data_IF_063637828605
#
_entry.id   IF_063637828605
#
_cell.length_a   1.000
_cell.length_b   1.000
_cell.length_c   1.000
_cell.angle_alpha   90.00
_cell.angle_beta   90.00
_cell.angle_gamma   90.00
#
_symmetry.space_group_name_H-M   'P 1'
#
loop_
_entity.id
_entity.type
_entity.pdbx_description
1 polymer ?
#
# COMPACT_ATOMS: atom_id res chain seq x y z
N UNK A 1 0.50 -49.48 -1.95
CA UNK A 1 -1.13 -48.09 -1.92
C UNK A 1 -0.60 -47.36 -0.60
N UNK A 2 0.25 -46.34 -1.09
CA UNK A 2 0.46 -45.54 0.26
C UNK A 2 0.22 -44.25 -0.28
N UNK A 3 -0.76 -43.68 0.75
CA UNK A 3 -1.41 -42.26 0.46
C UNK A 3 -0.11 -41.70 1.38
N UNK A 4 0.54 -40.75 0.72
CA UNK A 4 1.19 -38.90 1.37
C UNK A 4 0.37 -38.24 1.51
N UNK A 5 0.08 -38.02 2.59
CA UNK A 5 -0.73 -36.52 3.06
C UNK A 5 0.26 -35.71 3.05
N UNK A 6 0.07 -34.24 2.08
CA UNK A 6 1.10 -33.39 1.98
C UNK A 6 0.04 -32.18 2.21
N UNK A 7 0.64 -31.71 4.15
CA UNK A 7 0.33 -30.77 4.73
C UNK A 7 0.55 -29.74 4.48
N UNK A 8 0.34 -29.19 3.75
CA UNK A 8 0.66 -27.95 2.97
C UNK A 8 -0.17 -26.15 3.91
N UNK A 9 1.20 -25.59 4.60
CA UNK A 9 0.65 -24.94 5.47
C UNK A 9 0.44 -23.68 4.99
N UNK A 10 -0.65 -23.26 5.31
CA UNK A 10 -1.19 -21.60 4.84
C UNK A 10 -1.07 -20.61 5.90
N UNK A 11 0.01 -20.57 6.33
CA UNK A 11 0.49 -19.60 7.34
C UNK A 11 0.24 -18.21 7.23
N UNK A 12 0.85 -17.62 5.87
CA UNK A 12 1.08 -16.13 5.77
C UNK A 12 -0.23 -15.63 5.39
N UNK A 13 -1.45 -16.26 5.28
CA UNK A 13 -2.55 -15.87 4.14
C UNK A 13 -3.79 -15.33 5.04
N UNK A 14 -3.82 -14.46 5.87
CA UNK A 14 -4.99 -14.08 6.92
C UNK A 14 -4.22 -12.95 6.95
N UNK A 15 -3.50 -11.84 6.37
CA UNK A 15 -2.84 -10.85 7.29
C UNK A 15 -3.22 -9.84 5.66
N UNK A 16 -3.14 -9.57 4.56
CA UNK A 16 -3.39 -8.34 4.31
C UNK A 16 -4.43 -8.20 3.56
N UNK A 17 -5.79 -8.66 3.88
CA UNK A 17 -6.67 -8.73 3.88
C UNK A 17 -7.29 -7.77 5.11
N UNK A 18 -7.04 -7.40 6.04
CA UNK A 18 -7.41 -6.90 7.09
C UNK A 18 -6.71 -5.17 7.27
N UNK A 19 -5.43 -4.86 6.38
CA UNK A 19 -5.19 -3.24 6.19
C UNK A 19 -6.05 -2.66 5.34
N UNK A 20 -6.95 -3.23 3.93
CA UNK A 20 -7.59 -2.92 2.94
C UNK A 20 -8.77 -2.94 3.35
N UNK A 21 -9.62 -3.39 4.36
CA UNK A 21 -10.89 -3.14 4.44
C UNK A 21 -11.48 -2.17 5.50
N UNK A 22 -9.96 -1.36 5.85
CA UNK A 22 -9.74 -0.32 6.77
C UNK A 22 -9.85 1.18 5.77
N UNK A 23 -9.72 0.77 4.71
CA UNK A 23 -9.00 1.95 3.83
C UNK A 23 -11.08 2.16 2.95
N UNK A 24 -11.64 1.65 3.37
CA UNK A 24 -13.15 1.89 2.69
C UNK A 24 -14.19 2.85 3.89
N UNK A 25 -13.60 2.86 5.13
CA UNK A 25 -14.31 3.66 6.24
C UNK A 25 -14.41 4.84 6.64
N UNK A 26 -13.36 5.68 6.08
CA UNK A 26 -12.92 7.17 6.71
C UNK A 26 -11.90 7.81 5.97
N UNK A 27 -12.79 9.04 5.16
CA UNK A 27 -12.36 9.68 4.65
C UNK A 27 -13.99 10.99 5.07
N UNK A 28 -13.49 12.28 5.61
CA UNK A 28 -13.76 13.18 5.64
C UNK A 28 -13.04 14.03 7.02
N UNK A 29 -12.36 15.17 6.54
CA UNK A 29 -11.91 16.15 7.13
C UNK A 29 -10.57 16.92 7.42
N UNK A 30 -10.28 17.78 7.15
CA UNK A 30 -9.21 18.71 7.25
C UNK A 30 -8.05 18.99 6.25
N UNK A 31 -8.92 18.90 4.84
CA UNK A 31 -7.93 19.11 3.79
C UNK A 31 -7.31 21.16 3.74
N UNK A 32 -7.33 21.95 4.55
CA UNK A 32 -7.53 23.47 4.40
C UNK A 32 -6.91 23.78 5.58
N UNK A 33 -6.97 23.03 6.82
CA UNK A 33 -5.55 23.68 7.83
C UNK A 33 -4.28 22.81 7.46
N UNK A 34 -4.37 21.45 7.35
CA UNK A 34 -3.09 21.06 7.08
C UNK A 34 -2.06 21.84 5.73
N UNK A 35 -2.68 22.16 4.77
CA UNK A 35 -2.13 22.49 3.60
C UNK A 35 -1.56 24.51 4.42
N UNK A 36 -2.25 24.17 5.02
CA UNK A 36 -1.97 26.15 5.54
C UNK A 36 -0.44 25.93 6.57
N UNK A 37 -0.43 24.43 7.66
CA UNK A 37 0.62 24.35 7.87
C UNK A 37 1.92 24.11 7.36
N UNK A 38 1.74 23.45 6.55
CA UNK A 38 2.78 22.94 5.70
C UNK A 38 3.54 23.91 4.98
N UNK A 39 2.70 25.22 4.28
CA UNK A 39 2.91 25.85 3.92
C UNK A 39 3.94 27.29 4.69
N UNK A 40 3.65 27.29 5.96
CA UNK A 40 4.47 27.90 6.94
C UNK A 40 5.54 27.47 7.17
N UNK A 41 6.15 25.77 7.07
CA UNK A 41 7.44 24.87 7.79
C UNK A 41 8.05 24.98 6.49
N UNK A 42 7.62 25.18 5.57
CA UNK A 42 9.04 24.82 4.00
C UNK A 42 10.06 25.65 3.84
N UNK A 43 10.55 26.68 4.43
CA UNK A 43 11.40 27.56 4.23
C UNK A 43 12.92 27.30 4.38
N UNK A 44 13.11 25.87 4.67
CA UNK A 44 14.47 25.51 5.56
C UNK A 44 14.99 24.62 4.14
N UNK A 45 14.18 23.75 3.20
CA UNK A 45 14.44 23.42 2.35
C UNK A 45 15.10 23.54 1.31
N UNK A 46 15.79 24.41 0.70
CA UNK A 46 15.49 25.19 -0.11
C UNK A 46 17.17 24.74 -0.58
N UNK A 47 18.39 24.28 0.36
CA UNK A 47 19.59 24.38 -0.39
C UNK A 47 20.13 23.23 -1.23
N UNK A 48 19.23 22.11 -1.11
CA UNK A 48 19.54 20.81 -1.05
C UNK A 48 18.08 20.62 -2.62
N UNK A 49 17.84 21.53 -3.35
CA UNK A 49 17.29 21.13 -4.49
C UNK A 49 17.98 20.60 -5.61
N UNK A 50 18.76 19.24 -5.47
CA UNK A 50 18.94 18.46 -6.61
C UNK A 50 17.08 18.31 -6.53
N UNK A 51 16.84 18.34 -7.97
CA UNK A 51 15.89 18.68 -8.67
C UNK A 51 15.18 17.13 -8.70
N UNK A 52 14.26 16.91 -7.60
CA UNK A 52 14.09 15.42 -7.44
C UNK A 52 12.97 15.55 -8.37
N UNK A 53 12.84 15.67 -10.18
CA UNK A 53 11.79 15.53 -11.04
C UNK A 53 11.13 14.71 -10.67
N UNK A 54 9.98 15.18 -10.32
CA UNK A 54 8.95 13.43 -10.00
C UNK A 54 8.77 13.06 -11.54
N UNK A 55 8.94 11.72 -12.05
CA UNK A 55 8.70 11.16 -12.86
C UNK A 55 7.29 11.08 -13.04
N UNK A 56 6.40 12.15 -14.31
CA UNK A 56 5.66 12.55 -14.41
C UNK A 56 5.03 12.01 -15.69
N UNK A 57 4.63 10.44 -14.97
CA UNK A 57 3.90 9.67 -16.32
C UNK A 57 3.23 10.30 -17.49
N UNK A 58 4.08 10.64 -18.83
CA UNK A 58 3.23 11.37 -20.08
C UNK A 58 1.70 10.69 -19.96
N UNK A 59 0.79 11.86 -20.33
CA UNK A 59 -0.47 11.37 -20.72
C UNK A 59 -0.51 10.01 -21.93
N UNK A 60 0.47 10.22 -22.54
CA UNK A 60 0.61 9.27 -23.83
C UNK A 60 0.74 7.89 -22.95
N UNK A 61 1.97 8.32 -22.05
CA UNK A 61 1.77 6.27 -21.60
C UNK A 61 1.40 6.26 -20.82
N UNK A 62 0.62 6.49 -20.39
CA UNK A 62 -0.36 6.35 -19.48
C UNK A 62 -1.68 6.03 -20.19
N UNK A 63 -2.12 6.74 -21.69
CA UNK A 63 -3.22 6.18 -22.02
C UNK A 63 -2.80 4.88 -23.40
N UNK A 64 -1.77 4.65 -23.43
CA UNK A 64 -1.14 3.81 -24.14
C UNK A 64 -1.13 2.51 -23.00
N UNK A 65 -0.67 2.48 -22.09
CA UNK A 65 -0.42 1.62 -20.57
C UNK A 65 -2.30 1.19 -20.41
N UNK A 66 -3.28 2.10 -20.47
CA UNK A 66 -4.45 1.54 -20.04
C UNK A 66 -4.98 1.41 -21.14
N UNK A 67 -4.83 1.37 -22.35
CA UNK A 67 -5.52 1.00 -23.48
C UNK A 67 -5.83 -0.36 -23.21
N UNK A 68 -7.21 -0.94 -23.61
CA UNK A 68 -8.17 -1.93 -23.39
C UNK A 68 -8.68 -2.40 -21.85
N UNK A 69 -8.68 -1.19 -20.66
CA UNK A 69 -9.03 -1.59 -19.76
C UNK A 69 -10.03 -0.21 -19.46
N UNK A 70 -11.35 -0.36 -19.01
CA UNK A 70 -12.45 0.45 -19.15
C UNK A 70 -12.13 1.19 -17.31
N UNK A 71 -11.25 2.40 -17.17
CA UNK A 71 -10.81 2.94 -16.25
C UNK A 71 -11.89 4.03 -15.99
N UNK A 72 -12.41 4.56 -14.83
CA UNK A 72 -12.99 5.98 -14.95
C UNK A 72 -11.79 7.06 -14.64
N UNK A 73 -12.27 8.08 -14.96
CA UNK A 73 -11.46 9.39 -14.23
C UNK A 73 -10.97 9.20 -13.34
N UNK A 74 -11.34 8.94 -11.96
CA UNK A 74 -10.83 8.52 -10.93
C UNK A 74 -9.45 7.08 -10.85
N UNK A 75 -10.24 6.21 -11.77
CA UNK A 75 -8.99 5.28 -11.79
C UNK A 75 -7.68 6.00 -12.73
N UNK A 76 -7.97 6.48 -13.67
CA UNK A 76 -7.13 6.94 -14.81
C UNK A 76 -6.16 8.06 -13.72
N UNK A 77 -6.52 8.43 -12.89
CA UNK A 77 -5.72 9.61 -12.00
C UNK A 77 -5.43 8.79 -11.07
N UNK A 78 -5.60 7.51 -10.18
CA UNK A 78 -5.37 6.79 -9.33
C UNK A 78 -3.79 6.08 -10.55
N UNK A 79 -4.35 5.50 -11.30
CA UNK A 79 -2.99 4.49 -11.76
C UNK A 79 -2.26 5.41 -11.86
N UNK A 80 -2.28 6.89 -12.81
CA UNK A 80 -1.21 7.91 -13.01
C UNK A 80 -0.29 8.35 -11.76
N UNK A 81 -0.86 8.34 -10.54
CA UNK A 81 -0.80 8.64 -9.15
C UNK A 81 0.05 7.73 -8.48
N UNK A 82 -0.31 6.30 -8.62
CA UNK A 82 0.49 5.59 -7.88
C UNK A 82 1.89 5.21 -8.71
N UNK A 83 2.00 5.32 -9.97
CA UNK A 83 3.15 5.21 -11.06
C UNK A 83 3.87 5.87 -10.87
N UNK A 84 3.71 7.25 -10.30
CA UNK A 84 4.75 8.72 -10.29
C UNK A 84 4.85 8.51 -8.86
N UNK A 85 4.80 7.74 -8.01
CA UNK A 85 4.70 7.94 -6.34
C UNK A 85 5.89 7.78 -6.26
N UNK A 86 6.79 8.81 -5.69
CA UNK A 86 8.35 8.77 -5.05
C UNK A 86 8.53 8.01 -3.81
N UNK A 87 8.00 7.58 -2.87
CA UNK A 87 7.78 7.06 -1.55
C UNK A 87 6.54 5.47 -1.26
N UNK A 88 7.27 4.96 -0.92
CA UNK A 88 6.63 3.84 -0.45
C UNK A 88 5.93 3.78 1.04
N UNK A 89 4.84 4.35 1.45
CA UNK A 89 4.51 3.87 2.90
C UNK A 89 4.40 2.98 3.26
N UNK A 90 5.05 2.18 4.59
CA UNK A 90 4.50 1.41 4.97
C UNK A 90 3.61 1.24 6.22
N UNK A 91 3.21 2.61 6.75
CA UNK A 91 2.15 3.23 7.94
C UNK A 91 0.70 3.72 6.85
N UNK A 92 -0.30 3.33 7.91
CA UNK A 92 -1.64 3.56 7.31
C UNK A 92 -1.74 5.25 7.38
N UNK A 93 -1.37 6.27 7.96
CA UNK A 93 -1.31 7.30 8.49
C UNK A 93 -0.31 8.28 7.92
N UNK A 94 -0.07 9.14 7.01
CA UNK A 94 0.53 10.52 6.94
C UNK A 94 1.31 10.71 8.51
N UNK A 95 2.04 11.46 8.17
CA UNK A 95 2.06 12.71 9.31
C UNK A 95 1.22 13.25 10.31
N UNK A 96 0.35 14.35 9.40
CA UNK A 96 -1.03 14.47 9.78
C UNK A 96 -2.27 13.78 10.13
N UNK A 97 -1.93 12.82 10.21
CA UNK A 97 -2.78 11.91 10.24
C UNK A 97 -3.89 11.34 8.84
N UNK A 98 -3.79 12.45 8.02
CA UNK A 98 -4.42 12.02 6.88
C UNK A 98 -4.01 10.47 6.35
N UNK A 99 -5.00 10.19 5.29
CA UNK A 99 -4.11 9.22 4.51
C UNK A 99 -3.55 9.43 3.46
N UNK A 100 -2.45 8.78 2.78
CA UNK A 100 -1.46 9.23 1.93
C UNK A 100 -2.25 9.28 0.67
N UNK A 101 -1.60 10.22 -0.33
CA UNK A 101 -2.89 10.17 -1.49
C UNK A 101 -2.28 8.89 -2.42
N UNK A 102 -0.78 8.08 -2.42
CA UNK A 102 -0.80 6.66 -2.84
C UNK A 102 -1.82 5.63 -2.15
N UNK A 103 -1.95 5.97 -0.83
CA UNK A 103 -2.75 4.96 -0.28
C UNK A 103 -4.28 4.93 -1.03
N UNK A 104 -4.73 6.65 -1.39
CA UNK A 104 -6.12 6.89 -1.57
C UNK A 104 -6.44 6.23 -2.94
N UNK A 105 -5.15 6.62 -3.97
CA UNK A 105 -5.13 5.86 -5.42
C UNK A 105 -4.92 4.43 -5.13
N UNK A 106 -4.91 3.35 -4.27
CA UNK A 106 -4.45 2.44 -4.32
C UNK A 106 -6.37 2.21 -4.02
N UNK A 107 -6.96 2.41 -3.40
CA UNK A 107 -8.20 2.48 -2.81
C UNK A 107 -9.44 2.41 -4.68
N UNK A 108 -8.79 3.62 -5.11
CA UNK A 108 -9.61 3.77 -5.91
C UNK A 108 -9.15 3.73 -7.06
N UNK A 109 -8.28 2.81 -7.88
CA UNK A 109 -7.71 1.84 -8.40
C UNK A 109 -8.45 0.33 -8.52
N UNK A 110 -8.51 0.06 -6.53
CA UNK A 110 -9.20 -1.18 -6.13
C UNK A 110 -10.46 -1.15 -6.64
N UNK A 111 -11.37 -0.21 -6.89
CA UNK A 111 -13.13 0.00 -7.29
C UNK A 111 -13.46 0.26 -8.42
N UNK A 112 -12.42 -0.38 -9.26
CA UNK A 112 -12.22 -0.27 -11.21
C UNK A 112 -12.73 -1.43 -11.61
N UNK A 113 -13.40 -1.74 -12.90
CA UNK A 113 -14.01 -3.18 -13.59
C UNK A 113 -11.93 -3.34 -13.74
N UNK A 114 -11.66 -4.52 -14.08
CA UNK A 114 -10.20 -4.95 -14.07
C UNK A 114 -9.34 -4.62 -12.82
N UNK A 115 -9.35 -4.31 -11.97
CA UNK A 115 -8.27 -3.65 -11.38
C UNK A 115 -7.06 -4.46 -11.36
N UNK A 116 -7.02 -6.12 -11.08
CA UNK A 116 -6.04 -6.61 -11.16
C UNK A 116 -5.50 -6.60 -12.04
N UNK A 117 -5.67 -6.29 -13.73
CA UNK A 117 -5.23 -5.85 -14.78
C UNK A 117 -4.56 -4.66 -14.47
N UNK A 118 -4.62 -3.69 -13.99
CA UNK A 118 -4.70 -2.45 -13.95
C UNK A 118 -3.04 -2.26 -13.07
N UNK A 119 -3.41 -3.39 -12.22
CA UNK A 119 -2.07 -3.06 -11.13
C UNK A 119 -1.02 -3.78 -11.79
N UNK A 120 -1.20 -5.08 -12.91
CA UNK A 120 -0.25 -6.27 -12.95
C UNK A 120 0.25 -4.89 -14.01
N UNK A 121 -0.51 -4.38 -15.26
CA UNK A 121 -0.34 -3.60 -15.89
C UNK A 121 0.84 -2.09 -15.07
N UNK A 122 0.15 -1.19 -14.20
CA UNK A 122 1.78 -0.42 -13.63
C UNK A 122 2.86 -1.03 -12.87
N UNK A 123 2.79 -2.32 -12.78
CA UNK A 123 3.95 -3.48 -11.89
C UNK A 123 5.12 -3.42 -13.21
N UNK A 124 4.52 -3.64 -14.45
CA UNK A 124 5.29 -3.77 -15.38
C UNK A 124 5.63 -2.66 -16.28
N UNK A 125 4.89 -1.55 -15.89
CA UNK A 125 5.03 0.03 -16.80
C UNK A 125 6.64 0.39 -16.42
N UNK A 126 7.11 0.22 -17.92
CA UNK A 126 9.28 0.51 -17.52
C UNK A 126 9.25 2.10 -16.61
N UNK A 127 8.44 3.02 -16.81
CA UNK A 127 8.39 4.65 -16.20
C UNK A 127 7.92 4.30 -14.84
N UNK A 128 7.17 3.70 -14.38
CA UNK A 128 6.70 3.52 -13.34
C UNK A 128 8.01 3.72 -12.05
N UNK A 129 7.81 4.01 -11.12
CA UNK A 129 8.61 4.51 -10.29
C UNK A 129 8.65 3.14 -9.11
N UNK A 130 9.76 2.14 -8.37
CA UNK A 130 9.92 1.34 -7.97
C UNK A 130 8.46 1.23 -6.52
N UNK A 131 8.53 2.40 -6.18
CA UNK A 131 7.66 2.31 -5.02
C UNK A 131 6.19 2.40 -5.54
N UNK A 132 5.73 2.94 -6.56
CA UNK A 132 4.65 2.72 -7.39
C UNK A 132 4.53 1.18 -7.89
N UNK A 133 5.47 0.68 -8.32
CA UNK A 133 5.73 -0.93 -8.60
C UNK A 133 5.47 -1.48 -7.02
N UNK A 134 5.33 -1.66 -6.08
CA UNK A 134 5.17 -1.70 -4.69
C UNK A 134 3.85 -1.67 -4.36
N UNK A 135 3.14 -0.54 -4.49
CA UNK A 135 1.96 -0.26 -4.22
C UNK A 135 0.97 -1.35 -5.74
N UNK A 136 1.39 -1.56 -6.77
CA UNK A 136 1.06 -2.27 -7.69
C UNK A 136 0.77 -3.94 -6.98
N UNK A 137 1.97 -4.27 -6.64
CA UNK A 137 1.90 -5.22 -6.01
C UNK A 137 0.92 -5.53 -4.54
N UNK A 138 0.97 -4.67 -4.24
CA UNK A 138 -0.04 -4.57 -2.92
C UNK A 138 -1.44 -5.08 -3.36
N UNK A 139 -1.89 -3.79 -4.86
CA UNK A 139 -3.20 -4.42 -5.34
C UNK A 139 -3.42 -5.84 -5.94
N UNK A 140 -2.03 -6.06 -6.42
CA UNK A 140 -2.38 -7.21 -7.00
C UNK A 140 -2.69 -8.80 -6.12
N UNK A 141 -2.11 -8.20 -4.83
CA UNK A 141 -2.43 -9.19 -3.88
C UNK A 141 -3.92 -8.87 -3.36
N UNK A 142 -4.45 -8.51 -3.53
CA UNK A 142 -6.03 -8.66 -3.28
C UNK A 142 -6.63 -8.46 -4.25
N UNK A 143 -6.60 -8.15 -5.48
CA UNK A 143 -7.44 -8.60 -7.04
C UNK A 143 -7.42 -9.78 -7.73
N UNK A 144 -5.76 -9.88 -7.63
CA UNK A 144 -5.39 -11.34 -8.01
C UNK A 144 -4.19 -12.04 -7.83
N UNK A 145 -5.01 -12.62 -6.77
CA UNK A 145 -3.91 -13.42 -5.75
C UNK A 145 -3.36 -14.85 -6.44
N UNK A 146 -3.71 -15.08 -7.58
CA UNK A 146 -3.32 -16.30 -8.48
C UNK A 146 -2.22 -15.61 -8.95
N UNK A 147 -1.95 -14.92 -9.74
CA UNK A 147 -0.63 -13.97 -10.18
C UNK A 147 0.42 -13.52 -9.11
N UNK A 148 0.17 -12.96 -7.79
CA UNK A 148 0.77 -12.38 -6.95
C UNK A 148 1.83 -13.46 -6.50
N UNK A 149 2.26 -14.09 -6.94
CA UNK A 149 3.61 -14.71 -6.22
C UNK A 149 4.62 -14.85 -6.86
N UNK A 150 4.01 -14.57 -8.69
CA UNK A 150 4.69 -15.03 -9.68
C UNK A 150 5.58 -13.54 -9.66
N UNK A 151 4.28 -12.76 -9.44
CA UNK A 151 4.93 -10.96 -9.64
C UNK A 151 5.61 -10.50 -8.63
N UNK A 152 5.56 -10.96 -7.46
CA UNK A 152 6.45 -10.51 -6.55
C UNK A 152 7.83 -11.12 -6.30
N UNK A 153 8.08 -12.83 -6.98
CA UNK A 153 9.30 -12.85 -7.74
C UNK A 153 10.03 -12.51 -8.74
N UNK A 154 9.05 -11.68 -9.54
CA UNK A 154 9.38 -11.17 -10.59
C UNK A 154 10.03 -9.63 -9.91
N UNK A 155 9.67 -8.98 -8.84
CA UNK A 155 10.21 -8.01 -8.43
C UNK A 155 10.91 -8.07 -7.36
N UNK A 156 11.20 -8.99 -6.34
CA UNK A 156 12.52 -9.24 -6.16
C UNK A 156 13.10 -9.48 -6.82
N UNK A 157 13.71 -10.40 -7.98
CA UNK A 157 14.74 -10.48 -9.32
C UNK A 157 14.96 -8.98 -9.53
N UNK A 158 13.55 -8.20 -9.70
CA UNK A 158 14.31 -6.39 -10.15
C UNK A 158 15.04 -5.75 -9.44
N UNK A 159 14.84 -6.20 -8.32
CA UNK A 159 15.73 -5.96 -6.97
C UNK A 159 16.00 -3.97 -6.91
N UNK A 160 16.95 -3.93 -6.49
CA UNK A 160 17.29 -2.18 -5.99
C UNK A 160 17.02 -1.48 -4.23
N UNK A 161 16.87 -0.64 -4.35
CA UNK A 161 16.09 -0.26 -2.98
C UNK A 161 15.04 1.37 -3.21
N UNK A 162 14.56 1.14 -2.54
CA UNK A 162 12.92 2.05 -2.53
C UNK A 162 13.10 2.92 -1.23
N UNK A 163 12.74 3.89 -1.45
CA UNK A 163 12.53 5.11 -0.28
C UNK A 163 11.12 4.51 0.54
N UNK A 164 11.14 4.33 1.49
CA UNK A 164 10.25 3.79 2.32
C UNK A 164 9.91 5.03 3.57
N UNK A 165 8.49 4.93 4.18
CA UNK A 165 8.52 5.66 4.94
C UNK A 165 7.25 5.49 6.12
N UNK A 166 7.70 5.29 7.40
CA UNK A 166 6.92 4.96 8.53
C UNK A 166 6.92 6.14 9.61
N UNK A 167 5.95 6.67 9.72
CA UNK A 167 5.69 8.12 10.65
C UNK A 167 6.32 9.40 9.71
N UNK A 168 7.57 9.79 10.47
CA UNK A 168 8.46 10.85 10.01
C UNK A 168 9.17 10.31 9.45
N UNK A 169 9.70 8.90 9.54
CA UNK A 169 11.13 8.96 8.90
C UNK A 169 11.20 8.22 7.86
N UNK A 170 12.13 8.78 6.58
CA UNK A 170 12.09 8.10 5.59
C UNK A 170 13.41 7.04 4.90
N UNK A 171 13.37 6.23 5.00
CA UNK A 171 14.55 5.02 4.61
C UNK A 171 14.67 4.29 3.57
N UNK A 172 15.75 4.37 2.90
CA UNK A 172 16.16 3.60 1.92
C UNK A 172 16.38 1.77 2.38
N UNK A 173 15.24 1.19 1.65
CA UNK A 173 14.85 -0.33 1.87
C UNK A 173 15.33 -0.83 0.68
N UNK A 174 15.87 -2.16 0.75
CA UNK A 174 16.07 -2.94 -0.50
C UNK A 174 14.41 -3.79 -0.41
N UNK A 175 14.20 -3.60 -2.09
CA UNK A 175 12.87 -3.99 -2.70
C UNK A 175 12.61 -5.94 -2.25
N UNK A 176 13.84 -6.44 -1.77
CA UNK A 176 13.71 -7.78 -1.51
C UNK A 176 13.00 -7.38 0.19
N UNK A 177 13.82 -6.76 0.89
CA UNK A 177 13.20 -6.90 2.09
C UNK A 177 12.00 -6.65 2.57
N UNK A 178 11.40 -5.46 1.46
CA UNK A 178 10.16 -5.62 2.05
C UNK A 178 8.92 -6.18 1.18
N UNK A 179 9.39 -7.24 0.50
CA UNK A 179 8.51 -8.31 -0.23
C UNK A 179 8.69 -9.68 1.18
N UNK A 180 10.21 -9.56 1.04
CA UNK A 180 10.67 -11.20 1.81
C UNK A 180 10.13 -11.45 3.26
N UNK A 181 9.48 -10.41 4.32
CA UNK A 181 9.63 -10.54 5.39
C UNK A 181 8.17 -11.52 6.36
N UNK A 182 7.65 -11.46 5.07
CA UNK A 182 6.18 -12.23 5.54
C UNK A 182 6.22 -14.03 5.92
N UNK A 183 7.37 -14.33 5.53
CA UNK A 183 7.33 -15.87 6.16
C UNK A 183 8.30 -16.56 7.16
N UNK A 184 9.09 -15.18 7.94
CA UNK A 184 10.27 -15.82 9.09
C UNK A 184 9.43 -15.19 10.05
N UNK A 185 8.65 -14.49 10.04
CA UNK A 185 8.07 -14.35 11.53
C UNK A 185 7.34 -15.50 12.24
N UNK A 186 7.85 -16.30 12.91
CA UNK A 186 7.66 -17.45 13.65
C UNK A 186 8.17 -16.90 14.84
N UNK A 187 7.28 -16.14 15.64
CA UNK A 187 7.87 -15.45 16.81
C UNK A 187 8.57 -16.00 18.19
N UNK A 188 9.36 -15.66 18.00
CA UNK A 188 9.68 -16.49 19.45
C UNK A 188 9.22 -16.13 20.41
N UNK A 189 9.02 -17.05 21.17
CA UNK A 189 7.41 -16.67 22.17
C UNK A 189 8.33 -15.87 23.67
N UNK A 190 9.18 -15.11 23.77
CA UNK A 190 9.66 -14.71 24.94
C UNK A 190 10.57 -13.66 24.73
N UNK A 191 10.24 -12.48 24.09
CA UNK A 191 10.86 -11.43 24.32
C UNK A 191 10.12 -10.30 24.38
N UNK A 192 9.21 -9.39 25.33
CA UNK A 192 8.82 -8.21 25.84
C UNK A 192 9.71 -7.89 27.11
N UNK A 193 11.03 -6.89 26.15
CA UNK A 193 11.22 -5.23 26.56
C UNK A 193 12.25 -4.61 25.83
N UNK A 194 11.87 -3.99 24.73
CA UNK A 194 12.51 -2.36 24.54
C UNK A 194 11.53 -2.25 23.48
N UNK A 195 11.12 -0.89 23.15
CA UNK A 195 10.05 0.12 22.07
C UNK A 195 10.65 -0.51 21.16
N UNK A 196 10.80 -0.81 20.30
CA UNK A 196 11.08 -0.82 18.73
C UNK A 196 10.49 -1.55 17.96
N UNK A 197 9.71 -0.68 17.44
CA UNK A 197 8.51 -1.46 16.42
C UNK A 197 9.33 -2.22 15.65
N UNK A 198 9.16 -3.59 15.27
CA UNK A 198 9.87 -4.38 15.03
C UNK A 198 9.39 -4.31 13.18
N UNK A 199 10.12 -4.32 12.45
CA UNK A 199 10.18 -4.23 11.20
C UNK A 199 8.95 -5.65 10.46
N UNK A 200 8.44 -6.20 11.27
CA UNK A 200 7.38 -7.59 11.02
C UNK A 200 5.83 -7.95 11.63
N UNK A 201 5.68 -6.05 11.95
CA UNK A 201 4.19 -6.73 12.37
C UNK A 201 2.72 -5.49 11.75
N UNK A 202 3.47 -5.17 10.60
CA UNK A 202 2.36 -5.14 9.57
C UNK A 202 0.92 -5.63 9.86
N UNK A 203 1.06 -6.65 9.28
CA UNK A 203 -0.06 -7.55 9.74
C UNK A 203 -1.05 -7.76 10.74
N UNK A 204 -0.38 -7.20 12.32
CA UNK A 204 -1.42 -7.62 13.26
C UNK A 204 -1.59 -6.32 14.05
N UNK A 205 -1.09 -5.61 14.07
CA UNK A 205 -1.39 -3.93 13.99
C UNK A 205 -2.74 -3.84 13.63
N UNK A 206 -2.59 -4.26 12.09
CA UNK A 206 -4.09 -4.12 11.48
C UNK A 206 -5.10 -4.97 11.79
N UNK A 207 -5.01 -6.15 12.49
CA UNK A 207 -6.02 -6.76 12.79
C UNK A 207 -6.58 -6.08 14.01
N UNK A 208 -6.41 -6.14 15.13
CA UNK A 208 -6.72 -5.35 16.37
C UNK A 208 -7.37 -4.18 16.16
N UNK A 209 -7.07 -3.11 15.14
CA UNK A 209 -7.49 -2.11 14.63
C UNK A 209 -8.67 -2.40 13.90
N UNK A 210 -8.98 -3.25 13.20
CA UNK A 210 -10.01 -3.91 12.03
C UNK A 210 -11.28 -4.29 13.40
N UNK A 211 -11.04 -5.53 14.01
CA UNK A 211 -11.86 -6.00 14.91
C UNK A 211 -12.55 -4.48 16.04
N UNK A 212 -11.77 -3.43 16.55
CA UNK A 212 -12.47 -2.85 17.52
C UNK A 212 -13.49 -1.77 16.84
N UNK A 213 -13.64 -2.11 15.88
CA UNK A 213 -14.44 -0.95 15.33
C UNK A 213 -15.74 -1.92 14.15
N UNK A 214 -15.65 -3.06 14.02
CA UNK A 214 -16.53 -3.93 13.37
C UNK A 214 -17.46 -3.78 14.43
N UNK A 215 -19.01 -3.81 14.24
CA UNK A 215 -19.84 -4.35 14.54
C UNK A 215 -20.50 -5.74 15.00
N UNK A 216 -20.18 -6.32 15.81
CA UNK A 216 -19.65 -7.48 16.46
C UNK A 216 -21.36 -8.58 16.03
N UNK A 217 -22.39 -7.79 15.63
CA UNK A 217 -23.74 -8.55 15.18
C UNK A 217 -24.24 -8.49 13.95
N UNK A 218 -23.31 -7.36 12.79
CA UNK A 218 -23.88 -6.71 11.63
C UNK A 218 -22.72 -7.39 10.78
N UNK A 219 -21.19 -6.93 11.14
CA UNK A 219 -20.24 -7.32 10.48
C UNK A 219 -20.23 -6.27 9.79
N UNK A 220 -20.72 -4.68 9.72
CA UNK A 220 -20.58 -3.46 9.16
C UNK A 220 -19.97 -2.84 10.05
N UNK A 221 -18.65 -1.94 9.30
CA UNK A 221 -17.95 -1.13 9.82
C UNK A 221 -19.05 0.04 10.26
N UNK A 222 -18.60 0.57 11.26
CA UNK A 222 -19.25 1.90 12.38
C UNK A 222 -17.74 2.94 12.06
N UNK A 223 -18.64 4.45 11.89
CA UNK A 223 -18.34 5.76 11.95
C UNK A 223 -17.65 5.58 13.69
N UNK A 224 -16.47 6.60 13.75
CA UNK A 224 -16.50 6.46 15.34
C UNK A 224 -17.35 6.82 15.98
N UNK A 225 -18.39 7.74 15.15
CA UNK A 225 -20.00 8.52 16.07
C UNK A 225 -21.09 7.01 16.32
N UNK A 226 -20.77 5.94 15.53
CA UNK A 226 -21.66 4.80 15.98
C UNK A 226 -22.73 4.92 14.21
N UNK A 227 -22.51 5.34 13.60
CA UNK A 227 -23.55 5.74 12.87
C UNK A 227 -22.78 4.51 11.10
N UNK A 228 -23.36 3.85 10.71
CA UNK A 228 -23.97 2.97 9.71
C UNK A 228 -23.05 3.45 8.38
N UNK A 229 -21.68 2.87 7.87
CA UNK A 229 -21.57 3.17 6.15
C UNK A 229 -22.01 2.60 5.80
N UNK A 230 -22.82 3.28 4.61
CA UNK A 230 -24.08 2.89 3.13
C UNK A 230 -23.30 1.62 2.79
#
# INVERSE_FOLDING_TARGET
>A
MARLGGLLGFGGLAIATAAIHVIVSNSQFREKEAMRVLADKMPLLEDSTDHWEMPCLSEKQVAEAISGLDLSTSGVLAFRTLGATPVFQMGLVSFDGSLPMATESVRDLLNEPNAGQAFRKLLHLPVSTKPGKLYALCGLYLKDKGNFEAEAEWLRNYGGEVPTQSGCFVTMAPVQDIIGKADETTAPADTLSRSTIASGDLPRMMEDYVNSHRDSKTGQFLRKDGTRIP
#
